data_IF_624582093468
#
_entry.id   IF_624582093468
#
_cell.length_a   1.000
_cell.length_b   1.000
_cell.length_c   1.000
_cell.angle_alpha   90.00
_cell.angle_beta   90.00
_cell.angle_gamma   90.00
#
_symmetry.space_group_name_H-M   'P 1'
#
loop_
_entity.id
_entity.type
_entity.pdbx_description
1 polymer ?
#
# COMPACT_ATOMS: atom_id res chain seq x y z
N UNK A 1 26.39 83.17 34.03
CA UNK A 1 27.99 82.71 33.32
C UNK A 1 27.61 81.44 32.98
N UNK A 2 28.03 81.14 31.37
CA UNK A 2 28.45 80.40 30.59
C UNK A 2 26.71 79.37 30.13
N UNK A 3 26.36 79.57 29.00
CA UNK A 3 26.85 79.78 27.45
C UNK A 3 26.57 78.39 26.83
N UNK A 4 26.17 77.86 26.00
CA UNK A 4 25.35 78.54 24.51
C UNK A 4 26.91 78.10 23.56
N UNK A 5 26.96 77.04 22.47
CA UNK A 5 26.00 77.33 21.44
C UNK A 5 26.46 76.25 20.33
N UNK A 6 25.95 75.32 19.82
CA UNK A 6 26.22 75.05 18.68
C UNK A 6 26.88 75.93 17.26
N UNK A 7 27.89 75.14 16.92
CA UNK A 7 28.26 75.65 15.34
C UNK A 7 28.66 74.47 14.32
N UNK A 8 27.93 74.49 13.47
CA UNK A 8 28.18 74.14 11.96
C UNK A 8 29.72 74.62 11.36
N UNK A 9 29.87 74.19 10.19
CA UNK A 9 30.51 74.81 9.12
C UNK A 9 31.67 74.11 8.98
N UNK A 10 32.44 74.35 7.33
CA UNK A 10 31.70 74.07 6.26
C UNK A 10 32.25 73.50 4.79
N UNK A 11 32.07 73.24 3.92
CA UNK A 11 32.73 73.50 2.23
C UNK A 11 34.11 73.10 2.43
N UNK A 12 34.08 72.54 1.03
CA UNK A 12 34.93 73.49 -0.71
C UNK A 12 35.95 72.05 -1.05
N UNK A 13 35.42 71.64 -2.42
CA UNK A 13 35.74 72.24 -3.51
C UNK A 13 37.29 71.18 -3.84
N UNK A 14 37.53 70.82 -4.75
CA UNK A 14 37.71 71.23 -6.05
C UNK A 14 37.89 69.83 -6.91
N UNK A 15 37.69 69.57 -8.09
CA UNK A 15 38.07 69.85 -9.77
C UNK A 15 39.47 69.08 -9.27
N UNK A 16 40.28 68.10 -10.70
CA UNK A 16 39.41 67.90 -12.04
C UNK A 16 40.63 67.38 -12.73
N UNK A 17 39.79 66.65 -14.03
CA UNK A 17 40.07 65.77 -15.06
C UNK A 17 42.01 65.06 -15.07
N UNK A 18 42.30 63.91 -16.03
CA UNK A 18 42.28 63.57 -16.97
C UNK A 18 42.21 62.50 -17.84
N UNK A 19 41.41 62.39 -18.78
CA UNK A 19 41.99 61.08 -19.97
C UNK A 19 42.77 59.65 -19.57
N UNK A 20 42.22 58.88 -19.60
CA UNK A 20 43.01 57.47 -20.92
C UNK A 20 41.41 56.89 -21.47
N UNK A 21 42.04 56.17 -22.45
CA UNK A 21 41.21 56.09 -23.91
C UNK A 21 40.91 54.79 -23.82
N UNK A 22 39.94 53.96 -24.45
CA UNK A 22 39.91 52.41 -24.44
C UNK A 22 40.18 51.44 -25.21
N UNK A 23 40.26 50.36 -25.16
CA UNK A 23 40.68 49.04 -26.28
C UNK A 23 39.25 48.51 -27.58
N UNK A 24 40.10 48.80 -28.37
CA UNK A 24 38.76 48.44 -29.83
C UNK A 24 38.43 47.09 -30.12
N UNK A 25 37.21 46.56 -30.12
CA UNK A 25 36.74 45.92 -31.60
C UNK A 25 37.84 44.71 -32.47
N UNK A 26 36.90 43.83 -32.04
CA UNK A 26 37.12 42.93 -33.11
C UNK A 26 35.91 42.26 -34.12
N UNK A 27 35.51 43.02 -35.13
CA UNK A 27 34.13 42.80 -35.56
C UNK A 27 34.40 41.17 -36.55
N UNK A 28 33.72 40.17 -36.28
CA UNK A 28 33.70 39.77 -37.65
C UNK A 28 31.91 38.74 -38.07
N UNK A 29 31.97 39.06 -38.98
CA UNK A 29 30.75 38.96 -39.48
C UNK A 29 30.61 38.06 -40.76
N UNK A 30 29.83 37.38 -41.42
CA UNK A 30 29.50 36.61 -42.26
C UNK A 30 29.63 34.80 -42.00
N UNK A 31 28.93 34.12 -42.42
CA UNK A 31 27.67 33.95 -43.25
C UNK A 31 27.43 32.68 -42.97
N UNK A 32 25.82 32.60 -43.72
CA UNK A 32 25.43 31.17 -44.34
C UNK A 32 25.96 29.86 -44.02
N UNK A 33 24.83 29.18 -43.09
CA UNK A 33 24.56 27.90 -44.28
C UNK A 33 22.78 27.54 -43.76
N UNK A 34 21.97 27.83 -44.29
CA UNK A 34 20.73 27.58 -44.58
C UNK A 34 21.18 25.72 -44.75
N UNK A 35 21.07 24.41 -44.46
CA UNK A 35 20.82 23.40 -44.73
C UNK A 35 19.24 23.41 -44.64
N UNK A 36 18.36 23.22 -45.48
CA UNK A 36 17.23 22.54 -45.53
C UNK A 36 17.56 20.88 -45.70
N UNK A 37 17.35 19.97 -44.55
CA UNK A 37 17.07 18.72 -44.99
C UNK A 37 15.77 18.35 -45.55
N UNK A 38 15.38 18.46 -46.70
CA UNK A 38 14.16 17.66 -47.27
C UNK A 38 14.54 16.11 -46.70
N UNK A 39 13.69 16.03 -45.83
CA UNK A 39 13.62 14.13 -45.70
C UNK A 39 12.00 13.94 -45.79
N UNK A 40 11.55 13.53 -46.75
CA UNK A 40 10.73 12.67 -47.60
C UNK A 40 11.12 11.51 -46.98
N UNK A 41 9.67 10.87 -46.13
CA UNK A 41 9.27 10.01 -45.58
C UNK A 41 7.72 10.15 -46.09
N UNK A 42 7.01 9.75 -47.09
CA UNK A 42 5.73 9.04 -47.24
C UNK A 42 6.01 7.64 -46.67
N UNK A 43 5.08 7.48 -45.69
CA UNK A 43 4.10 6.15 -45.37
C UNK A 43 2.86 6.42 -44.79
N UNK A 44 2.01 7.02 -46.40
CA UNK A 44 0.81 6.12 -46.26
C UNK A 44 0.81 5.32 -45.62
N UNK A 45 -0.43 4.98 -44.32
CA UNK A 45 -1.28 4.02 -43.99
C UNK A 45 -2.61 4.39 -43.60
N UNK A 46 -3.12 4.48 -44.73
CA UNK A 46 -4.53 5.11 -44.04
C UNK A 46 -5.72 3.89 -43.35
N UNK A 47 -6.47 4.78 -42.66
CA UNK A 47 -7.80 3.94 -42.58
C UNK A 47 -7.98 2.56 -42.29
N UNK A 48 -8.78 2.07 -41.40
CA UNK A 48 -10.06 2.56 -40.44
C UNK A 48 -10.86 1.08 -40.40
N UNK A 49 -11.46 1.30 -38.65
CA UNK A 49 -11.90 0.21 -38.35
C UNK A 49 -12.96 -0.77 -38.95
N UNK A 50 -13.19 -1.85 -38.35
CA UNK A 50 -14.08 -2.83 -38.32
C UNK A 50 -14.41 -4.08 -37.34
N UNK A 51 -15.86 -4.14 -36.90
CA UNK A 51 -16.69 -4.93 -35.63
C UNK A 51 -16.15 -6.22 -36.30
N UNK A 52 -16.34 -7.41 -35.50
CA UNK A 52 -17.03 -8.05 -35.05
C UNK A 52 -17.05 -8.97 -33.52
N UNK A 53 -18.03 -8.87 -32.99
CA UNK A 53 -19.57 -9.45 -33.11
C UNK A 53 -19.13 -10.77 -32.68
N UNK A 54 -19.09 -11.91 -31.25
CA UNK A 54 -19.68 -12.81 -31.36
C UNK A 54 -20.31 -13.07 -29.60
N UNK A 55 -21.39 -12.94 -29.88
CA UNK A 55 -22.21 -13.37 -27.92
C UNK A 55 -21.87 -14.81 -28.52
N UNK A 56 -21.99 -15.29 -26.90
CA UNK A 56 -21.99 -16.77 -26.90
C UNK A 56 -23.24 -16.67 -25.82
N UNK A 57 -24.27 -17.36 -26.01
CA UNK A 57 -25.76 -17.55 -25.50
C UNK A 57 -25.07 -18.80 -24.85
N UNK A 58 -25.61 -19.27 -23.26
CA UNK A 58 -25.69 -20.67 -22.64
C UNK A 58 -26.38 -21.67 -23.32
N UNK A 59 -25.18 -23.07 -22.70
CA UNK A 59 -25.76 -23.99 -23.18
C UNK A 59 -27.17 -24.82 -22.33
N UNK A 60 -28.43 -24.56 -22.18
CA UNK A 60 -29.07 -25.51 -21.27
C UNK A 60 -28.92 -27.25 -21.92
N UNK A 61 -29.11 -27.94 -21.15
CA UNK A 61 -29.96 -29.30 -21.22
C UNK A 61 -30.35 -29.78 -20.30
N UNK A 62 -31.49 -29.55 -20.41
CA UNK A 62 -32.77 -30.65 -19.69
C UNK A 62 -31.98 -32.32 -20.02
N UNK A 63 -32.37 -33.39 -19.17
CA UNK A 63 -33.12 -33.59 -18.73
C UNK A 63 -33.65 -35.52 -18.59
N UNK A 64 -33.46 -35.55 -17.15
CA UNK A 64 -34.23 -37.14 -17.03
C UNK A 64 -34.28 -37.74 -15.31
N UNK A 65 -35.37 -37.37 -14.90
CA UNK A 65 -35.94 -38.32 -13.75
C UNK A 65 -35.68 -39.14 -14.00
N UNK A 66 -35.56 -39.39 -12.39
CA UNK A 66 -36.35 -40.50 -12.00
C UNK A 66 -36.36 -40.74 -10.24
N UNK A 67 -37.72 -41.19 -10.09
CA UNK A 67 -38.29 -41.58 -8.41
C UNK A 67 -37.59 -42.30 -7.51
N UNK A 68 -37.49 -42.14 -6.12
CA UNK A 68 -38.24 -42.62 -5.26
C UNK A 68 -37.42 -43.23 -3.54
N UNK A 69 -37.54 -43.09 -2.63
CA UNK A 69 -37.88 -42.80 -1.49
C UNK A 69 -37.53 -42.48 -0.42
N UNK A 70 -37.97 -41.39 0.46
CA UNK A 70 -37.81 -41.21 2.04
C UNK A 70 -38.03 -42.30 2.58
N UNK A 71 -37.56 -42.59 4.42
CA UNK A 71 -37.78 -42.12 4.78
C UNK A 71 -37.21 -41.00 6.22
N UNK A 72 -37.52 -41.26 7.59
CA UNK A 72 -37.66 -39.34 8.04
C UNK A 72 -37.12 -39.21 9.27
N UNK A 73 -37.58 -37.87 9.77
CA UNK A 73 -36.96 -37.28 11.10
C UNK A 73 -35.90 -36.66 11.04
N UNK A 74 -35.62 -35.40 11.91
CA UNK A 74 -36.49 -34.55 12.76
C UNK A 74 -36.41 -33.08 12.45
N UNK A 75 -37.44 -32.16 12.67
CA UNK A 75 -38.02 -31.42 12.61
C UNK A 75 -36.85 -30.52 14.27
N UNK A 76 -35.72 -28.98 14.39
CA UNK A 76 -35.70 -28.55 15.18
C UNK A 76 -35.85 -27.28 14.66
N UNK A 77 -36.85 -26.01 15.78
CA UNK A 77 -37.15 -25.12 15.34
C UNK A 77 -35.91 -24.31 15.86
N UNK A 78 -35.49 -23.28 15.71
CA UNK A 78 -34.96 -22.14 16.34
C UNK A 78 -34.74 -20.74 15.00
N UNK A 79 -35.41 -20.08 15.00
CA UNK A 79 -35.88 -18.69 15.46
C UNK A 79 -34.26 -18.02 14.73
N UNK A 80 -34.68 -16.97 13.72
CA UNK A 80 -33.76 -15.81 13.54
C UNK A 80 -34.04 -14.43 14.99
N UNK A 81 -32.67 -13.81 14.74
CA UNK A 81 -32.86 -12.76 14.86
C UNK A 81 -31.70 -11.70 13.68
N UNK A 82 -32.96 -10.85 12.67
CA UNK A 82 -32.33 -9.83 12.02
C UNK A 82 -30.81 -9.32 12.63
N UNK A 83 -30.21 -8.76 11.72
CA UNK A 83 -28.92 -7.18 11.77
C UNK A 83 -28.08 -7.66 12.59
N UNK A 84 -27.33 -7.01 11.74
CA UNK A 84 -25.42 -7.22 12.24
C UNK A 84 -24.47 -7.37 10.96
N UNK A 85 -24.32 -6.45 10.77
CA UNK A 85 -23.38 -5.94 9.55
C UNK A 85 -22.14 -6.99 9.30
N UNK A 86 -22.12 -7.50 8.18
CA UNK A 86 -21.10 -7.41 7.56
C UNK A 86 -19.69 -7.07 7.60
N UNK A 87 -19.14 -6.90 8.63
CA UNK A 87 -17.75 -6.20 9.03
C UNK A 87 -17.36 -7.14 8.53
N UNK A 88 -16.47 -6.55 7.14
CA UNK A 88 -15.53 -7.99 6.27
C UNK A 88 -14.09 -7.39 7.11
N UNK A 89 -13.71 -8.63 7.83
CA UNK A 89 -12.60 -8.23 8.75
C UNK A 89 -11.41 -8.71 7.43
N UNK A 90 -10.61 -7.76 7.43
CA UNK A 90 -9.66 -7.74 6.76
C UNK A 90 -8.76 -9.25 7.51
N UNK A 91 -8.91 -10.04 7.34
CA UNK A 91 -8.53 -11.73 7.95
C UNK A 91 -7.27 -11.62 7.43
N UNK A 92 -6.50 -11.28 7.93
CA UNK A 92 -4.81 -11.89 7.34
C UNK A 92 -4.92 -13.39 7.08
N UNK A 93 -4.77 -13.77 6.13
CA UNK A 93 -4.90 -15.48 5.39
C UNK A 93 -3.72 -15.89 6.03
N UNK A 94 -3.82 -17.03 7.23
CA UNK A 94 -2.74 -17.57 7.56
C UNK A 94 -2.62 -18.97 6.84
N UNK A 95 -1.09 -18.93 6.28
CA UNK A 95 -1.01 -19.67 4.94
C UNK A 95 -0.28 -20.79 6.48
N UNK A 96 -0.77 -22.37 6.33
CA UNK A 96 -0.25 -22.96 6.97
C UNK A 96 0.40 -24.23 6.52
N UNK A 97 1.72 -24.54 6.55
CA UNK A 97 2.32 -25.66 6.28
C UNK A 97 2.91 -26.63 6.88
N UNK A 98 2.90 -27.98 6.92
CA UNK A 98 3.68 -29.14 7.30
C UNK A 98 4.27 -28.77 8.12
N UNK A 99 4.46 -29.28 9.78
CA UNK A 99 5.36 -28.75 10.77
C UNK A 99 4.74 -27.43 11.23
N UNK A 100 4.53 -26.87 10.96
CA UNK A 100 3.83 -25.58 11.52
C UNK A 100 2.68 -26.04 13.07
N UNK A 101 3.51 -25.58 14.14
CA UNK A 101 2.12 -25.70 15.15
C UNK A 101 1.23 -24.06 15.10
N UNK A 102 0.17 -24.90 15.38
CA UNK A 102 -1.73 -23.74 15.20
C UNK A 102 -1.87 -23.81 16.54
N UNK A 103 -2.60 -22.53 16.75
CA UNK A 103 -3.47 -22.48 17.76
C UNK A 103 -5.06 -22.84 16.88
N UNK A 104 -5.75 -23.54 17.36
CA UNK A 104 -7.35 -23.52 16.78
C UNK A 104 -8.36 -22.71 17.82
N UNK A 105 -9.14 -22.76 17.59
CA UNK A 105 -10.46 -21.95 18.27
C UNK A 105 -11.12 -23.09 19.08
N UNK A 106 -11.44 -22.95 20.08
CA UNK A 106 -11.75 -23.54 21.40
C UNK A 106 -13.46 -23.50 21.61
N UNK A 107 -13.84 -22.22 20.80
CA UNK A 107 -15.18 -21.49 21.51
C UNK A 107 -14.71 -20.75 22.60
N UNK A 108 -13.70 -20.74 22.94
CA UNK A 108 -13.53 -19.31 23.98
C UNK A 108 -12.25 -18.55 23.76
N UNK A 109 -12.25 -17.49 23.88
CA UNK A 109 -11.25 -16.24 23.19
C UNK A 109 -10.20 -16.43 24.31
N UNK A 110 -10.27 -17.26 25.54
CA UNK A 110 -9.04 -17.28 26.78
C UNK A 110 -8.48 -18.28 26.07
N UNK A 111 -9.06 -19.30 25.86
CA UNK A 111 -8.29 -20.67 25.59
C UNK A 111 -8.36 -21.59 23.82
N UNK A 112 -7.03 -21.39 23.31
CA UNK A 112 -6.88 -22.17 22.47
C UNK A 112 -6.36 -23.55 22.55
N UNK A 113 -6.47 -24.41 21.36
CA UNK A 113 -6.20 -25.46 21.22
C UNK A 113 -4.88 -25.57 20.78
N UNK A 114 -4.32 -26.42 20.98
CA UNK A 114 -2.54 -26.32 20.40
C UNK A 114 -2.63 -27.47 19.50
N UNK A 115 -2.12 -27.66 18.26
CA UNK A 115 -2.18 -28.67 17.34
C UNK A 115 -0.83 -28.40 16.13
N UNK A 116 0.25 -30.09 15.91
CA UNK A 116 1.17 -30.01 14.93
C UNK A 116 0.49 -30.22 13.64
N UNK A 117 0.80 -30.03 12.93
CA UNK A 117 0.19 -29.86 11.64
C UNK A 117 1.00 -31.20 10.72
N UNK A 118 0.39 -32.12 10.44
CA UNK A 118 1.22 -33.20 9.85
C UNK A 118 0.64 -33.70 8.60
N UNK A 119 -0.39 -32.70 7.95
CA UNK A 119 -0.43 -33.18 6.39
C UNK A 119 -1.48 -32.37 6.13
N UNK A 120 -1.26 -31.46 4.93
CA UNK A 120 -2.12 -30.10 4.60
C UNK A 120 -2.75 -30.51 3.03
N UNK A 121 -4.31 -30.57 2.78
CA UNK A 121 -4.74 -31.13 2.04
C UNK A 121 -5.34 -30.29 1.23
N UNK A 122 -4.37 -29.84 -0.17
CA UNK A 122 -4.85 -28.75 -1.59
C UNK A 122 -5.85 -29.50 -2.27
N UNK A 123 -6.89 -28.57 -2.44
CA UNK A 123 -8.23 -29.13 -3.60
C UNK A 123 -7.74 -28.80 -4.63
N UNK A 124 -8.15 -29.89 -5.95
CA UNK A 124 -7.44 -29.71 -6.95
C UNK A 124 -7.80 -28.56 -8.10
N UNK A 125 -9.00 -27.47 -7.55
CA UNK A 125 -9.79 -26.47 -8.29
C UNK A 125 -9.00 -25.06 -7.19
N UNK A 126 -8.18 -25.16 -6.27
CA UNK A 126 -7.90 -24.07 -5.50
C UNK A 126 -6.45 -24.14 -5.43
N UNK A 127 -5.61 -23.23 -5.56
CA UNK A 127 -4.16 -23.09 -4.97
C UNK A 127 -4.19 -23.00 -3.58
N UNK A 128 -5.04 -22.89 -2.69
CA UNK A 128 -5.00 -22.70 -1.70
C UNK A 128 -5.51 -24.16 -0.68
N UNK A 129 -4.85 -24.26 0.44
CA UNK A 129 -5.59 -25.60 1.80
C UNK A 129 -6.49 -25.26 1.96
N UNK A 130 -7.44 -26.28 1.96
CA UNK A 130 -8.62 -26.32 2.59
C UNK A 130 -9.30 -27.45 3.83
N UNK A 131 -7.98 -28.31 3.93
CA UNK A 131 -7.99 -28.60 5.30
C UNK A 131 -6.39 -29.53 5.23
N UNK A 132 -6.55 -29.49 6.88
CA UNK A 132 -5.15 -30.08 7.41
C UNK A 132 -5.39 -31.49 8.51
N UNK A 133 -4.61 -32.67 8.34
CA UNK A 133 -4.72 -33.21 9.81
C UNK A 133 -3.32 -32.73 10.58
N UNK A 134 -4.26 -33.04 11.81
CA UNK A 134 -3.36 -32.51 12.68
C UNK A 134 -3.28 -33.36 13.98
N UNK A 135 -1.95 -33.02 15.01
CA UNK A 135 -1.54 -34.28 16.42
C UNK A 135 -1.75 -32.93 17.11
N UNK A 136 -2.61 -33.63 18.13
CA UNK A 136 -2.61 -32.66 19.36
C UNK A 136 -1.95 -32.42 20.40
N UNK A 137 -2.19 -31.91 21.06
CA UNK A 137 -1.01 -31.49 21.95
C UNK A 137 -2.25 -31.14 23.06
N UNK A 138 -1.84 -31.95 24.33
CA UNK A 138 -2.76 -31.59 25.96
C UNK A 138 -2.40 -30.60 26.54
N UNK A 139 -3.19 -29.82 26.97
CA UNK A 139 -2.71 -29.21 28.35
C UNK A 139 -2.43 -29.72 29.71
N UNK A 140 -2.01 -29.17 30.05
CA UNK A 140 -1.66 -29.37 31.78
C UNK A 140 -3.12 -30.08 32.59
N UNK A 141 -4.13 -28.96 31.98
CA UNK A 141 -5.88 -29.52 32.44
C UNK A 141 -6.08 -31.01 32.14
N UNK A 142 -5.79 -31.15 31.19
CA UNK A 142 -6.53 -32.16 30.03
C UNK A 142 -5.40 -33.58 30.46
N UNK A 143 -4.46 -33.75 31.36
CA UNK A 143 -3.84 -34.50 31.53
C UNK A 143 -4.24 -35.05 33.38
N UNK A 144 -4.28 -36.42 33.35
CA UNK A 144 -5.26 -36.59 35.13
C UNK A 144 -4.28 -36.23 35.74
N UNK A 145 -4.51 -35.94 36.96
CA UNK A 145 -4.20 -35.59 37.93
C UNK A 145 -3.09 -36.49 38.92
N UNK A 146 -3.14 -38.07 38.70
CA UNK A 146 -1.99 -38.89 39.24
C UNK A 146 -0.79 -38.93 38.61
N UNK A 147 -1.05 -38.40 37.27
CA UNK A 147 -0.14 -38.43 35.88
C UNK A 147 0.62 -37.36 36.58
N UNK A 148 0.20 -36.36 36.67
CA UNK A 148 0.57 -35.12 36.38
C UNK A 148 1.22 -34.63 38.08
N UNK A 149 1.34 -35.39 38.98
CA UNK A 149 1.72 -35.41 39.66
C UNK A 149 2.87 -36.18 39.75
N UNK A 150 3.59 -37.45 38.90
CA UNK A 150 4.55 -38.00 38.60
C UNK A 150 5.22 -37.56 38.00
N UNK A 151 5.27 -36.15 37.40
CA UNK A 151 6.30 -35.59 36.41
C UNK A 151 7.73 -34.81 37.54
N UNK A 152 8.52 -35.44 37.10
CA UNK A 152 9.58 -34.73 37.98
C UNK A 152 10.01 -33.08 37.58
N UNK A 153 9.99 -32.49 38.73
CA UNK A 153 10.07 -30.80 38.73
C UNK A 153 8.66 -30.12 38.70
N UNK A 154 7.46 -30.79 38.69
CA UNK A 154 6.18 -30.15 38.19
C UNK A 154 6.07 -29.63 36.69
N UNK A 155 4.74 -28.75 36.33
CA UNK A 155 4.14 -28.90 34.92
C UNK A 155 5.35 -27.42 35.21
N UNK A 156 5.93 -27.04 33.71
CA UNK A 156 6.38 -26.14 33.27
C UNK A 156 5.42 -24.66 32.74
N UNK A 157 5.45 -23.34 32.82
CA UNK A 157 4.56 -22.53 32.40
C UNK A 157 4.73 -22.99 30.90
N UNK A 158 3.80 -22.67 30.20
CA UNK A 158 2.79 -23.13 29.09
C UNK A 158 3.33 -24.97 28.63
N UNK A 159 3.52 -25.63 29.86
CA UNK A 159 3.71 -26.60 28.76
C UNK A 159 2.96 -27.19 28.28
N UNK A 160 3.01 -28.06 27.39
CA UNK A 160 2.06 -28.92 26.37
C UNK A 160 2.93 -30.24 26.30
N UNK A 161 1.93 -30.96 26.04
CA UNK A 161 1.92 -32.68 26.27
C UNK A 161 1.53 -33.25 24.79
N UNK A 162 2.31 -33.56 23.71
CA UNK A 162 2.04 -34.68 22.27
C UNK A 162 0.83 -35.81 22.83
N UNK A 163 0.10 -35.68 22.03
CA UNK A 163 -0.84 -36.92 21.91
C UNK A 163 -0.52 -37.76 20.84
N UNK A 164 -0.91 -39.11 20.74
CA UNK A 164 -0.68 -39.44 19.61
C UNK A 164 -2.17 -39.41 19.15
N UNK A 165 -3.15 -38.74 19.21
CA UNK A 165 -4.58 -38.53 18.38
C UNK A 165 -4.54 -37.17 17.54
N UNK A 166 -4.90 -37.58 16.33
CA UNK A 166 -4.71 -37.15 14.86
C UNK A 166 -5.94 -37.07 14.36
N UNK A 167 -6.36 -36.01 14.07
CA UNK A 167 -7.81 -35.04 13.62
C UNK A 167 -7.47 -34.48 12.09
N UNK A 168 -8.86 -34.54 11.36
CA UNK A 168 -8.72 -33.62 10.23
C UNK A 168 -9.58 -32.28 10.20
N UNK A 169 -8.95 -30.77 10.37
CA UNK A 169 -9.66 -29.52 10.78
C UNK A 169 -9.34 -28.94 9.52
N UNK A 170 -10.33 -27.84 9.43
CA UNK A 170 -10.28 -26.74 8.64
C UNK A 170 -9.29 -26.18 8.52
N UNK A 171 -8.39 -25.04 8.10
CA UNK A 171 -7.49 -23.84 7.80
C UNK A 171 -8.55 -23.01 8.52
N UNK A 172 -9.83 -22.50 8.08
CA UNK A 172 -10.43 -21.75 8.66
C UNK A 172 -11.13 -21.52 10.29
N UNK A 173 -10.81 -22.63 11.21
CA UNK A 173 -10.60 -22.85 12.66
C UNK A 173 -9.09 -21.96 12.90
N UNK A 174 -7.77 -21.79 12.24
CA UNK A 174 -6.81 -21.57 12.80
C UNK A 174 -6.67 -20.17 13.33
N UNK A 175 -6.41 -19.35 14.48
CA UNK A 175 -6.56 -18.74 15.39
C UNK A 175 -5.48 -17.73 14.74
N UNK A 176 -4.10 -18.47 14.61
CA UNK A 176 -2.95 -18.12 14.86
C UNK A 176 -1.63 -19.64 14.81
N UNK A 177 -0.66 -18.67 14.72
CA UNK A 177 0.63 -20.30 14.67
C UNK A 177 0.81 -19.72 15.94
N UNK A 178 1.79 -20.55 15.95
CA UNK A 178 2.44 -21.20 17.63
C UNK A 178 3.81 -21.78 17.43
N UNK A 179 4.72 -21.48 18.91
CA UNK A 179 6.21 -22.73 18.29
C UNK A 179 5.88 -23.43 19.59
N UNK A 180 5.78 -25.01 19.22
CA UNK A 180 6.14 -25.83 20.62
C UNK A 180 7.50 -26.25 20.70
N UNK A 181 8.57 -25.84 21.40
CA UNK A 181 9.82 -25.82 21.68
C UNK A 181 10.48 -27.18 22.97
N UNK A 182 12.02 -27.17 23.05
CA UNK A 182 12.48 -28.11 23.70
C UNK A 182 12.53 -26.80 24.95
N UNK A 183 12.91 -28.02 26.41
CA UNK A 183 12.66 -26.77 27.56
C UNK A 183 13.87 -25.82 27.65
N UNK A 184 15.15 -26.72 26.88
CA UNK A 184 16.29 -25.85 26.82
C UNK A 184 16.09 -24.32 25.76
N UNK A 185 15.57 -24.81 24.61
CA UNK A 185 15.30 -23.64 23.91
C UNK A 185 14.67 -22.83 24.38
N UNK A 186 13.28 -23.05 24.86
CA UNK A 186 12.16 -22.40 26.13
C UNK A 186 13.09 -21.63 27.05
N UNK A 187 14.19 -21.85 27.59
CA UNK A 187 15.08 -21.45 28.59
C UNK A 187 15.39 -20.35 27.88
N UNK A 188 16.30 -20.45 27.07
CA UNK A 188 16.98 -19.15 25.99
C UNK A 188 16.45 -18.13 25.22
N UNK A 189 15.14 -18.98 24.80
CA UNK A 189 14.33 -17.98 24.51
C UNK A 189 13.57 -16.93 25.31
N UNK A 190 12.99 -17.35 26.56
CA UNK A 190 12.62 -17.06 27.81
C UNK A 190 13.96 -15.59 28.17
N UNK A 191 15.37 -15.88 28.33
CA UNK A 191 16.15 -15.10 29.15
C UNK A 191 16.31 -14.07 27.37
N UNK A 192 16.00 -14.22 26.50
CA UNK A 192 16.30 -13.46 25.24
C UNK A 192 14.90 -12.20 25.36
N UNK A 193 13.58 -12.58 25.76
CA UNK A 193 12.69 -11.70 26.07
C UNK A 193 12.83 -10.96 27.12
N UNK A 194 12.95 -11.60 28.58
CA UNK A 194 13.27 -10.74 29.62
C UNK A 194 14.50 -9.50 29.41
N UNK A 195 15.67 -10.23 28.31
CA UNK A 195 16.59 -8.88 28.30
C UNK A 195 16.03 -7.87 27.13
N UNK A 196 15.19 -8.32 26.22
CA UNK A 196 14.59 -7.75 25.36
C UNK A 196 15.29 -7.32 23.59
N UNK A 197 16.26 -8.70 23.76
CA UNK A 197 16.54 -9.02 22.23
C UNK A 197 15.87 -9.18 21.36
N UNK A 198 14.80 -9.73 22.28
CA UNK A 198 13.50 -9.93 21.00
C UNK A 198 12.40 -9.33 21.72
N UNK A 199 11.55 -9.23 20.60
CA UNK A 199 10.53 -8.52 20.63
C UNK A 199 9.35 -9.41 20.97
N UNK A 200 8.27 -9.04 21.82
CA UNK A 200 7.08 -10.36 22.21
C UNK A 200 6.61 -10.37 20.82
N UNK A 201 6.80 -11.40 20.07
CA UNK A 201 6.24 -11.97 19.32
C UNK A 201 4.95 -12.44 19.40
N UNK A 202 3.98 -11.89 18.43
CA UNK A 202 2.65 -12.36 18.35
C UNK A 202 2.19 -13.81 18.66
N UNK A 203 3.61 -14.72 17.96
CA UNK A 203 3.04 -16.25 18.17
C UNK A 203 3.77 -16.54 19.64
N UNK A 204 2.71 -17.58 20.39
CA UNK A 204 2.81 -17.62 21.82
C UNK A 204 4.13 -18.98 21.59
N UNK A 205 5.24 -19.20 22.79
CA UNK A 205 5.74 -20.20 22.78
C UNK A 205 4.99 -21.45 23.67
N UNK A 206 5.32 -22.64 23.59
CA UNK A 206 5.21 -23.82 24.23
C UNK A 206 5.92 -24.21 24.41
N UNK A 207 6.41 -25.14 25.82
CA UNK A 207 6.92 -26.03 25.52
C UNK A 207 6.54 -27.73 25.96
N UNK A 208 7.40 -28.33 25.48
CA UNK A 208 6.61 -29.68 25.99
C UNK A 208 7.96 -31.14 25.97
N UNK A 209 7.56 -31.44 26.84
CA UNK A 209 9.05 -32.28 27.41
C UNK A 209 8.52 -34.05 27.36
N UNK A 210 7.15 -34.51 27.29
CA UNK A 210 6.50 -35.38 27.72
C UNK A 210 5.76 -35.93 25.79
N UNK A 211 5.72 -36.98 25.89
CA UNK A 211 3.95 -37.55 25.55
C UNK A 211 3.12 -38.10 25.92
N UNK A 212 2.42 -37.43 25.48
CA UNK A 212 1.04 -38.49 26.95
C UNK A 212 0.00 -39.46 26.08
N UNK A 213 -0.30 -40.59 26.52
CA UNK A 213 -1.10 -41.42 26.09
C UNK A 213 -2.23 -41.74 27.12
N UNK A 214 -3.71 -40.99 27.12
CA UNK A 214 -4.92 -40.93 27.86
C UNK A 214 -5.34 -42.45 28.26
N UNK A 215 -4.96 -43.80 27.39
CA UNK A 215 -5.66 -45.09 27.68
C UNK A 215 -4.50 -45.73 28.08
N UNK A 216 -3.13 -45.22 28.39
CA UNK A 216 -2.44 -46.22 29.63
C UNK A 216 -2.35 -46.02 30.87
N UNK A 217 -1.80 -47.14 31.91
CA UNK A 217 -1.75 -47.06 33.24
C UNK A 217 -0.73 -45.84 33.45
N UNK A 218 -1.25 -45.26 34.51
CA UNK A 218 -0.01 -44.07 35.04
C UNK A 218 1.07 -44.13 34.87
N UNK A 219 1.29 -45.32 35.18
CA UNK A 219 3.43 -45.64 34.97
C UNK A 219 3.65 -45.63 33.80
N UNK A 220 2.82 -45.69 32.82
CA UNK A 220 3.37 -45.83 31.22
C UNK A 220 2.75 -44.86 30.31
N UNK A 221 1.89 -43.65 31.04
CA UNK A 221 1.31 -42.44 30.33
C UNK A 221 1.83 -41.62 30.13
N UNK A 222 2.96 -41.64 30.67
CA UNK A 222 3.90 -40.56 30.17
C UNK A 222 5.22 -41.30 29.16
N UNK A 223 5.77 -40.47 28.20
CA UNK A 223 7.13 -40.77 27.67
C UNK A 223 8.16 -39.77 27.05
N UNK A 224 9.02 -39.73 27.84
CA UNK A 224 9.92 -38.86 27.42
C UNK A 224 10.73 -38.47 26.29
N UNK A 225 10.49 -37.50 25.45
CA UNK A 225 10.92 -36.87 24.12
C UNK A 225 12.05 -36.41 24.36
N UNK A 226 12.90 -36.41 22.56
CA UNK A 226 13.45 -35.95 22.29
C UNK A 226 13.20 -34.71 21.22
N UNK A 227 14.34 -34.04 21.68
CA UNK A 227 13.98 -32.50 20.42
C UNK A 227 13.56 -32.82 19.59
N UNK A 228 14.22 -34.05 18.79
CA UNK A 228 13.62 -33.70 17.29
C UNK A 228 12.30 -34.94 17.03
N UNK A 229 12.15 -34.99 18.50
CA UNK A 229 10.29 -36.13 18.39
C UNK A 229 9.29 -34.70 18.87
N UNK A 230 9.48 -33.61 19.75
CA UNK A 230 8.55 -32.87 20.17
C UNK A 230 7.74 -32.13 19.27
N UNK A 231 8.33 -32.18 17.81
CA UNK A 231 7.15 -32.22 16.52
C UNK A 231 7.12 -33.45 15.56
N UNK A 232 6.85 -34.29 15.96
CA UNK A 232 6.61 -35.68 15.42
C UNK A 232 7.44 -36.00 14.25
N UNK A 233 9.08 -36.04 14.83
CA UNK A 233 9.75 -36.33 14.03
C UNK A 233 10.11 -35.49 12.97
N UNK A 234 9.04 -34.61 12.23
CA UNK A 234 9.52 -33.08 11.22
C UNK A 234 10.24 -32.14 11.95
N UNK A 235 10.94 -32.58 12.71
CA UNK A 235 12.48 -31.89 13.65
C UNK A 235 12.01 -30.11 13.61
N UNK A 236 13.30 -29.57 14.59
CA UNK A 236 12.98 -28.20 14.82
C UNK A 236 13.07 -27.75 13.26
N UNK A 237 12.62 -26.34 13.19
CA UNK A 237 12.57 -25.48 11.71
C UNK A 237 14.30 -25.15 11.88
N UNK A 238 15.33 -26.17 11.94
CA UNK A 238 16.62 -26.03 10.86
C UNK A 238 16.51 -24.76 9.96
N UNK A 239 17.30 -23.78 9.61
CA UNK A 239 17.72 -22.84 8.74
C UNK A 239 18.01 -23.92 7.88
N UNK A 240 17.25 -23.81 6.59
CA UNK A 240 17.46 -24.47 5.47
C UNK A 240 19.17 -24.44 4.78
N UNK A 241 20.05 -25.15 5.64
CA UNK A 241 21.46 -24.98 4.76
C UNK A 241 21.78 -25.74 3.75
N UNK A 242 22.40 -25.32 2.48
CA UNK A 242 23.07 -26.31 1.32
C UNK A 242 22.90 -25.34 0.12
N UNK A 243 23.40 -25.71 -0.86
CA UNK A 243 24.20 -25.18 -2.51
C UNK A 243 22.70 -24.54 -3.40
N UNK A 244 21.65 -25.33 -2.77
CA UNK A 244 20.50 -24.70 -3.13
C UNK A 244 19.32 -23.84 -2.55
N UNK A 245 20.05 -23.19 -1.30
CA UNK A 245 19.00 -22.58 -0.34
C UNK A 245 20.03 -21.51 -0.11
N UNK A 246 21.40 -21.57 -0.05
CA UNK A 246 22.58 -20.22 -0.19
C UNK A 246 22.35 -19.39 -1.71
N UNK A 247 22.71 -18.14 -1.11
CA UNK A 247 22.88 -17.17 -2.62
C UNK A 247 24.48 -17.70 -3.58
N UNK A 248 24.92 -18.08 -4.34
CA UNK A 248 26.31 -17.75 -5.02
C UNK A 248 26.48 -15.97 -4.46
N UNK A 249 28.09 -16.78 -4.19
CA UNK A 249 28.19 -15.01 -3.59
C UNK A 249 29.09 -14.69 -4.88
N UNK A 250 28.80 -13.67 -5.59
CA UNK A 250 29.31 -12.82 -6.69
C UNK A 250 31.08 -12.84 -6.70
N UNK A 251 31.74 -13.38 -7.55
CA UNK A 251 33.00 -13.39 -6.97
C UNK A 251 33.46 -11.95 -7.31
N UNK A 252 34.36 -11.27 -6.45
CA UNK A 252 35.19 -9.88 -6.28
C UNK A 252 35.55 -10.15 -8.20
N UNK A 253 35.22 -9.11 -8.59
CA UNK A 253 35.98 -9.43 -9.87
C UNK A 253 37.45 -8.06 -9.67
N UNK A 254 38.44 -8.42 -9.96
CA UNK A 254 39.39 -8.14 -10.10
C UNK A 254 38.86 -6.67 -10.69
N UNK A 255 39.59 -5.24 -10.11
CA UNK A 255 38.93 -4.40 -10.55
C UNK A 255 39.39 -4.15 -12.31
N UNK A 256 38.36 -4.44 -12.96
CA UNK A 256 38.18 -4.31 -14.50
C UNK A 256 39.20 -3.14 -14.97
N UNK A 257 40.52 -3.45 -15.65
CA UNK A 257 41.10 -2.53 -16.36
C UNK A 257 40.61 -1.14 -17.06
N UNK A 258 41.19 -0.43 -16.27
CA UNK A 258 40.16 1.07 -16.78
C UNK A 258 39.95 1.31 -18.13
N UNK A 259 38.28 1.18 -18.68
CA UNK A 259 37.90 1.35 -19.79
C UNK A 259 38.07 2.55 -19.82
N UNK A 260 38.65 2.97 -21.02
CA UNK A 260 38.25 4.42 -21.87
C UNK A 260 37.53 4.85 -21.96
N UNK A 261 36.34 4.19 -21.98
CA UNK A 261 35.46 4.64 -22.60
C UNK A 261 33.84 4.43 -21.60
N UNK A 262 34.45 3.91 -20.34
CA UNK A 262 33.10 3.60 -19.68
C UNK A 262 33.23 5.26 -18.67
N UNK A 263 32.06 5.89 -19.57
CA UNK A 263 31.58 7.55 -19.01
C UNK A 263 30.21 6.80 -18.87
N UNK A 264 30.25 6.97 -17.44
CA UNK A 264 28.76 6.61 -17.30
C UNK A 264 27.12 7.23 -17.31
N UNK A 265 27.15 8.73 -18.11
CA UNK A 265 26.47 9.55 -19.01
C UNK A 265 26.09 9.06 -20.51
N UNK A 266 27.48 8.34 -21.19
CA UNK A 266 27.58 7.85 -22.85
C UNK A 266 26.85 6.21 -22.57
N UNK A 267 25.55 6.90 -23.21
CA UNK A 267 24.97 5.40 -23.68
C UNK A 267 25.58 5.05 -24.74
N UNK A 268 26.30 3.84 -24.54
CA UNK A 268 26.60 2.68 -25.78
C UNK A 268 25.42 2.05 -25.28
N UNK A 269 24.77 1.74 -26.86
CA UNK A 269 23.66 1.01 -27.34
C UNK A 269 24.07 -0.27 -26.91
N UNK A 270 25.19 -0.80 -26.76
CA UNK A 270 25.40 -2.32 -26.02
C UNK A 270 25.13 -2.27 -24.33
N UNK A 271 24.58 -1.78 -24.18
CA UNK A 271 24.34 -1.93 -21.97
C UNK A 271 22.81 -1.80 -22.46
N UNK A 272 22.26 -3.02 -21.70
CA UNK A 272 20.47 -3.45 -21.42
C UNK A 272 19.60 -2.29 -21.25
N UNK A 273 18.74 -1.69 -21.64
CA UNK A 273 18.16 -0.28 -21.28
C UNK A 273 17.41 -0.49 -20.29
N UNK A 274 17.69 -1.47 -18.88
CA UNK A 274 17.53 -1.98 -17.76
C UNK A 274 18.49 -0.84 -16.65
N UNK A 275 19.37 -0.47 -17.56
CA UNK A 275 20.27 0.79 -16.21
C UNK A 275 18.68 1.62 -15.33
N UNK A 276 18.77 2.01 -14.52
CA UNK A 276 18.40 3.42 -13.78
C UNK A 276 18.55 4.36 -14.20
N UNK A 277 17.24 4.97 -14.98
CA UNK A 277 17.32 6.18 -15.98
C UNK A 277 17.44 6.95 -14.42
N UNK A 278 18.42 8.12 -14.83
CA UNK A 278 18.43 9.46 -14.40
C UNK A 278 16.93 10.23 -14.27
N UNK A 279 16.22 10.53 -13.34
CA UNK A 279 14.93 11.17 -13.39
C UNK A 279 15.20 12.69 -12.82
N UNK A 280 16.07 12.88 -12.17
CA UNK A 280 16.07 14.32 -11.35
C UNK A 280 17.73 14.30 -11.12
N UNK A 281 18.38 15.27 -10.72
CA UNK A 281 20.18 15.65 -10.36
C UNK A 281 19.60 16.49 -8.87
N UNK A 282 20.26 16.24 -7.82
CA UNK A 282 20.11 16.78 -6.75
C UNK A 282 20.74 18.34 -7.07
N UNK A 283 22.29 18.33 -7.66
CA UNK A 283 22.89 19.15 -7.97
C UNK A 283 22.34 20.59 -9.15
N UNK A 284 21.07 19.85 -9.52
CA UNK A 284 20.45 20.77 -10.33
C UNK A 284 19.49 21.96 -9.94
N UNK A 285 19.07 21.22 -8.13
CA UNK A 285 18.55 22.33 -7.35
C UNK A 285 19.07 23.82 -6.91
N UNK A 286 20.61 23.33 -6.74
CA UNK A 286 21.23 23.93 -6.60
C UNK A 286 21.72 25.16 -7.58
N UNK A 287 21.99 24.50 -8.82
CA UNK A 287 22.11 25.38 -9.95
C UNK A 287 21.10 25.93 -10.64
N UNK A 288 19.98 25.71 -10.68
CA UNK A 288 18.99 26.37 -11.32
C UNK A 288 18.11 26.86 -10.74
N UNK A 289 18.08 26.69 -9.37
CA UNK A 289 17.08 27.40 -8.41
C UNK A 289 15.70 28.21 -8.90
N UNK A 290 16.76 29.54 -9.61
CA UNK A 290 15.96 30.72 -10.31
C UNK A 290 14.85 30.18 -11.14
N UNK A 291 15.33 29.18 -12.16
CA UNK A 291 14.47 28.86 -13.28
C UNK A 291 13.56 27.77 -12.40
N UNK A 292 13.85 27.20 -11.54
CA UNK A 292 12.71 26.33 -11.21
C UNK A 292 11.78 27.03 -10.02
N UNK A 293 11.81 28.08 -9.83
CA UNK A 293 10.93 29.10 -8.87
C UNK A 293 9.91 29.75 -10.18
N UNK A 294 10.77 30.02 -10.85
CA UNK A 294 9.99 31.09 -12.28
C UNK A 294 8.83 29.78 -12.60
N UNK A 295 9.54 28.52 -13.38
CA UNK A 295 8.62 27.52 -13.57
C UNK A 295 7.41 27.19 -12.61
N UNK A 296 7.72 27.21 -11.46
CA UNK A 296 6.88 26.51 -10.48
C UNK A 296 5.26 27.69 -10.70
N UNK A 297 5.99 29.30 -10.57
CA UNK A 297 5.17 30.10 -10.44
C UNK A 297 4.33 29.99 -11.75
N UNK A 298 4.84 29.91 -13.31
CA UNK A 298 4.12 29.53 -14.09
C UNK A 298 3.20 28.13 -14.31
N UNK A 299 3.79 27.46 -13.88
CA UNK A 299 2.89 26.31 -13.60
C UNK A 299 1.77 26.46 -12.75
N UNK A 300 1.48 26.64 -11.75
CA UNK A 300 0.38 27.15 -10.87
C UNK A 300 -0.62 27.49 -11.52
N UNK A 301 -0.31 28.43 -12.32
CA UNK A 301 -1.02 29.27 -13.12
C UNK A 301 -2.08 28.75 -14.38
N UNK A 302 -1.50 27.63 -14.32
CA UNK A 302 -1.61 26.51 -15.80
C UNK A 302 -2.77 25.42 -14.52
N UNK A 303 -1.78 25.30 -13.36
CA UNK A 303 -2.79 23.91 -12.52
C UNK A 303 -4.24 24.40 -12.21
N UNK A 304 -4.04 25.79 -11.59
CA UNK A 304 -5.07 26.05 -11.13
C UNK A 304 -6.14 27.45 -12.00
N UNK A 305 -6.13 27.31 -13.03
CA UNK A 305 -6.90 28.50 -14.15
C UNK A 305 -8.40 27.88 -14.01
N UNK A 306 -8.55 29.31 -14.17
CA UNK A 306 -10.16 29.45 -13.76
C UNK A 306 -10.73 28.54 -15.05
N UNK A 307 -11.84 27.61 -15.05
CA UNK A 307 -12.47 26.74 -15.23
C UNK A 307 -11.88 25.23 -15.01
N UNK A 308 -10.48 25.24 -14.43
CA UNK A 308 -9.83 23.98 -14.70
C UNK A 308 -10.45 22.92 -13.60
N UNK A 309 -10.76 21.60 -13.09
CA UNK A 309 -11.59 20.98 -12.42
C UNK A 309 -9.95 20.93 -11.61
N UNK A 310 -10.09 20.84 -10.56
CA UNK A 310 -9.11 20.51 -9.36
C UNK A 310 -9.75 19.28 -8.46
N UNK A 311 -9.26 18.50 -7.18
CA UNK A 311 -9.80 17.90 -6.25
C UNK A 311 -9.48 18.27 -4.78
N UNK A 312 -10.18 18.24 -4.46
CA UNK A 312 -10.08 18.37 -2.63
C UNK A 312 -10.41 17.81 -1.71
N UNK A 313 -9.57 17.31 -0.93
CA UNK A 313 -9.89 16.43 -0.04
C UNK A 313 -10.70 16.63 1.58
N UNK A 314 -12.09 16.11 1.43
CA UNK A 314 -13.04 16.74 2.52
C UNK A 314 -12.72 15.73 3.35
N UNK A 315 -12.83 16.27 4.80
CA UNK A 315 -12.65 15.81 6.02
C UNK A 315 -14.04 16.16 6.90
N UNK A 316 -14.68 17.01 6.33
CA UNK A 316 -15.88 17.52 7.03
C UNK A 316 -16.54 15.95 7.41
N UNK A 317 -17.55 16.36 8.36
CA UNK A 317 -18.22 14.72 9.34
C UNK A 317 -17.89 13.72 9.23
N UNK A 318 -16.44 13.36 9.29
CA UNK A 318 -16.10 12.11 9.27
C UNK A 318 -16.10 11.06 8.15
N UNK A 319 -16.59 11.43 6.99
CA UNK A 319 -16.60 10.67 5.64
C UNK A 319 -15.28 11.18 4.87
N UNK A 320 -13.95 11.03 4.67
CA UNK A 320 -12.71 11.68 4.45
C UNK A 320 -13.74 10.87 2.87
N UNK A 321 -13.25 11.81 1.90
CA UNK A 321 -13.80 12.03 0.40
C UNK A 321 -13.26 12.73 -0.75
N UNK A 322 -12.82 12.26 -1.83
CA UNK A 322 -12.62 13.51 -3.04
C UNK A 322 -13.33 13.90 -3.34
N UNK A 323 -13.78 14.94 -3.24
CA UNK A 323 -14.57 16.07 -4.23
C UNK A 323 -14.02 16.62 -5.06
N UNK A 324 -14.55 16.96 -6.40
CA UNK A 324 -14.25 17.32 -7.49
C UNK A 324 -14.49 19.20 -7.44
N UNK A 325 -13.81 19.65 -8.04
CA UNK A 325 -13.92 21.65 -7.78
C UNK A 325 -13.80 22.19 -8.95
N UNK A 326 -14.81 23.20 -9.59
CA UNK A 326 -14.18 23.82 -10.74
C UNK A 326 -13.74 25.60 -9.73
N UNK A 327 -12.63 25.59 -10.63
CA UNK A 327 -11.86 26.67 -10.20
C UNK A 327 -13.13 27.95 -11.07
N UNK A 328 -13.40 28.57 -9.70
CA UNK A 328 -13.71 30.16 -10.51
C UNK A 328 -12.85 31.17 -10.65
N UNK A 329 -12.10 31.67 -9.53
CA UNK A 329 -11.44 32.89 -9.69
C UNK A 329 -10.12 32.78 -8.62
N UNK A 330 -9.04 33.62 -9.20
CA UNK A 330 -7.65 33.65 -8.29
C UNK A 330 -8.00 34.74 -7.38
N UNK A 331 -7.60 34.58 -6.32
CA UNK A 331 -7.66 35.54 -5.25
C UNK A 331 -6.69 36.02 -4.33
N UNK A 332 -5.55 37.02 -4.62
CA UNK A 332 -4.34 37.61 -4.58
C UNK A 332 -4.01 36.85 -3.20
N UNK A 333 -3.89 35.71 -2.60
CA UNK A 333 -3.12 35.48 -1.43
C UNK A 333 -3.24 33.59 -1.37
N UNK A 334 -2.29 33.11 -2.33
CA UNK A 334 -2.10 31.58 -1.92
C UNK A 334 -3.72 31.13 -2.20
N UNK A 335 -4.50 31.68 -2.47
CA UNK A 335 -6.12 31.38 -2.36
C UNK A 335 -6.77 31.51 -3.95
N UNK A 336 -7.85 30.34 -4.10
CA UNK A 336 -8.36 30.01 -5.08
C UNK A 336 -9.86 29.86 -4.41
N UNK A 337 -11.02 30.62 -5.24
CA UNK A 337 -12.51 30.94 -4.83
C UNK A 337 -12.66 29.34 -6.12
N UNK A 338 -13.53 28.26 -5.53
CA UNK A 338 -13.99 26.72 -6.15
C UNK A 338 -15.02 26.78 -5.48
N UNK A 339 -15.46 26.17 -6.78
CA UNK A 339 -16.97 25.73 -6.73
C UNK A 339 -17.31 23.90 -6.87
N UNK A 340 -17.68 23.46 -5.54
CA UNK A 340 -17.57 21.56 -5.39
C UNK A 340 -18.41 21.42 -6.45
N UNK A 341 -18.66 19.93 -6.70
CA UNK A 341 -19.75 19.16 -7.26
C UNK A 341 -21.32 19.14 -6.54
N UNK A 342 -21.05 19.60 -5.03
CA UNK A 342 -22.65 19.41 -4.19
C UNK A 342 -22.71 21.11 -4.10
N UNK A 343 -21.94 21.84 -5.33
CA UNK A 343 -22.74 23.87 -5.59
C UNK A 343 -22.24 24.68 -4.58
N UNK A 344 -21.14 24.20 -3.67
CA UNK A 344 -20.82 24.93 -2.73
C UNK A 344 -19.26 25.85 -3.07
N UNK A 345 -19.68 26.78 -2.44
CA UNK A 345 -19.03 28.02 -3.33
C UNK A 345 -17.70 28.32 -1.73
N UNK A 346 -16.63 27.85 -1.77
CA UNK A 346 -15.28 28.16 -0.69
C UNK A 346 -14.47 28.61 -1.14
N UNK A 347 -13.17 29.31 -0.70
CA UNK A 347 -12.04 29.70 -0.51
C UNK A 347 -10.85 28.71 -0.06
N UNK A 348 -10.12 27.90 -0.68
CA UNK A 348 -9.43 27.09 -0.28
C UNK A 348 -7.69 27.72 -0.33
N UNK A 349 -6.95 27.21 0.40
CA UNK A 349 -5.57 27.19 -0.49
C UNK A 349 -4.79 26.35 -1.48
N UNK A 350 -4.30 26.66 -2.20
CA UNK A 350 -4.00 26.11 -3.14
C UNK A 350 -3.28 24.68 -2.83
N UNK A 351 -2.83 24.58 -1.82
CA UNK A 351 -1.83 23.33 -0.92
C UNK A 351 -2.97 22.36 -0.76
N UNK A 352 -3.94 22.73 -0.48
CA UNK A 352 -5.17 21.95 -0.22
C UNK A 352 -6.19 21.05 -1.05
N UNK A 353 -5.60 21.83 -2.52
CA UNK A 353 -5.96 20.95 -3.10
C UNK A 353 -4.87 20.50 -4.90
N UNK A 354 -5.74 19.38 -5.43
CA UNK A 354 -5.10 18.41 -6.14
C UNK A 354 -5.34 18.72 -7.51
N UNK A 355 -4.04 18.98 -8.50
CA UNK A 355 -4.45 18.94 -9.60
C UNK A 355 -3.88 17.73 -10.28
N UNK A 356 -4.82 17.73 -11.58
CA UNK A 356 -4.65 16.51 -12.24
C UNK A 356 -2.66 16.77 -13.19
N UNK A 357 -2.04 17.44 -12.75
CA UNK A 357 -0.65 18.03 -13.16
C UNK A 357 0.21 17.81 -11.62
N UNK A 358 0.78 17.03 -11.23
CA UNK A 358 1.19 16.72 -9.82
C UNK A 358 2.62 17.52 -9.76
N UNK A 359 3.57 17.53 -8.71
CA UNK A 359 5.01 18.45 -8.67
C UNK A 359 5.82 17.41 -9.67
N UNK A 360 5.97 15.95 -9.51
CA UNK A 360 6.79 15.03 -9.93
C UNK A 360 6.75 14.84 -11.54
N UNK A 361 5.21 15.34 -11.87
CA UNK A 361 5.38 15.24 -13.61
C UNK A 361 5.99 16.49 -14.05
N UNK A 362 5.26 17.58 -13.39
CA UNK A 362 5.45 19.15 -13.79
C UNK A 362 7.51 19.26 -13.82
N UNK A 363 7.80 18.99 -12.48
CA UNK A 363 9.52 18.78 -12.64
C UNK A 363 9.98 18.01 -13.37
N UNK A 364 9.67 16.86 -13.78
CA UNK A 364 10.20 15.70 -14.71
C UNK A 364 10.01 15.96 -16.27
N UNK A 365 9.25 17.41 -16.48
CA UNK A 365 9.00 17.82 -17.86
C UNK A 365 9.57 18.86 -17.75
N UNK A 366 10.43 19.55 -16.52
CA UNK A 366 11.46 20.85 -17.02
C UNK A 366 12.70 19.75 -17.11
N UNK A 367 13.16 18.99 -16.35
CA UNK A 367 14.42 18.28 -16.61
C UNK A 367 14.12 17.76 -18.05
N UNK A 368 13.45 17.23 -18.49
CA UNK A 368 13.36 16.44 -19.98
C UNK A 368 13.53 17.19 -20.95
N UNK A 369 12.46 18.90 -20.43
CA UNK A 369 12.67 19.75 -21.23
C UNK A 369 14.45 20.89 -21.34
N UNK A 370 15.31 19.83 -20.90
CA UNK A 370 16.99 20.82 -20.32
C UNK A 370 16.25 21.97 -19.40
N UNK A 371 15.98 22.10 -18.88
CA UNK A 371 15.44 23.31 -17.88
C UNK A 371 14.78 24.31 -18.63
N UNK A 372 14.88 24.46 -20.35
CA UNK A 372 13.83 25.12 -21.59
C UNK A 372 11.72 25.46 -20.48
N UNK A 373 12.01 26.35 -19.78
CA UNK A 373 10.86 26.74 -19.37
C UNK A 373 9.84 26.50 -20.71
N UNK A 374 9.76 27.05 -21.70
CA UNK A 374 8.91 26.87 -23.05
C UNK A 374 8.38 25.51 -23.09
N UNK A 375 9.46 24.52 -23.27
CA UNK A 375 9.30 23.33 -23.79
C UNK A 375 8.59 22.98 -22.45
N UNK A 376 9.13 22.90 -21.72
CA UNK A 376 8.11 22.46 -19.98
C UNK A 376 6.68 22.57 -19.89
N UNK A 377 6.97 24.21 -20.03
CA UNK A 377 5.43 24.41 -19.95
C UNK A 377 4.08 24.08 -21.18
N UNK A 378 4.89 23.84 -22.06
CA UNK A 378 4.23 23.38 -23.45
C UNK A 378 3.72 22.05 -23.04
N UNK A 379 4.55 21.01 -22.99
CA UNK A 379 4.19 19.80 -22.44
C UNK A 379 3.31 19.34 -21.47
N UNK A 380 3.33 20.42 -20.05
CA UNK A 380 2.54 20.48 -19.39
C UNK A 380 0.85 20.60 -19.49
N UNK A 381 0.98 21.78 -20.20
CA UNK A 381 -0.07 22.55 -21.02
C UNK A 381 -0.75 21.45 -21.96
N UNK A 382 -0.30 20.36 -22.69
CA UNK A 382 -0.74 19.72 -23.34
C UNK A 382 -1.24 18.24 -22.49
N UNK A 383 -0.36 17.57 -21.08
CA UNK A 383 -0.82 16.92 -20.75
C UNK A 383 -2.27 17.23 -19.12
N UNK A 384 -2.49 18.35 -18.85
CA UNK A 384 -3.55 19.67 -18.56
C UNK A 384 -4.60 19.05 -19.27
N UNK A 385 -4.63 19.90 -20.29
CA UNK A 385 -5.71 19.69 -21.37
C UNK A 385 -6.11 18.62 -21.74
N UNK A 386 -5.39 17.22 -21.71
CA UNK A 386 -6.22 16.24 -22.21
C UNK A 386 -6.67 15.26 -20.66
N UNK A 387 -5.81 15.18 -19.61
CA UNK A 387 -6.21 15.24 -18.16
C UNK A 387 -8.07 15.90 -17.78
N UNK A 388 -7.93 17.30 -17.93
CA UNK A 388 -9.32 18.07 -17.63
C UNK A 388 -10.54 17.53 -19.00
N UNK A 389 -10.14 17.07 -19.86
CA UNK A 389 -11.40 16.15 -20.69
C UNK A 389 -12.30 15.03 -19.72
N UNK A 390 -11.49 14.61 -19.34
CA UNK A 390 -11.84 13.56 -18.27
C UNK A 390 -12.20 14.11 -16.93
N UNK A 391 -11.23 14.82 -16.62
CA UNK A 391 -11.74 15.39 -14.98
C UNK A 391 -13.11 16.59 -15.00
N UNK A 392 -13.84 16.86 -16.44
CA UNK A 392 -14.51 17.65 -16.62
C UNK A 392 -15.50 16.90 -16.91
N UNK A 393 -15.32 15.48 -17.74
CA UNK A 393 -16.66 14.38 -17.40
C UNK A 393 -16.82 14.16 -16.22
N UNK A 394 -16.49 13.89 -15.53
CA UNK A 394 -16.55 12.77 -14.39
C UNK A 394 -16.98 13.93 -13.10
N UNK A 395 -16.74 15.44 -13.66
CA UNK A 395 -17.12 16.62 -12.60
C UNK A 395 -18.91 16.86 -13.11
N UNK A 396 -19.55 16.89 -14.29
CA UNK A 396 -20.33 16.38 -14.97
C UNK A 396 -21.30 15.90 -13.77
N UNK A 397 -20.86 14.61 -13.85
CA UNK A 397 -21.75 13.08 -13.73
C UNK A 397 -21.62 13.37 -12.05
N UNK A 398 -20.45 13.70 -11.52
CA UNK A 398 -20.67 13.75 -10.31
C UNK A 398 -21.82 15.00 -9.45
N UNK A 399 -21.92 16.45 -10.37
CA UNK A 399 -23.30 16.83 -10.22
C UNK A 399 -24.12 16.37 -10.47
N UNK A 400 -24.09 16.02 -11.71
CA UNK A 400 -25.97 15.38 -11.04
C UNK A 400 -26.56 14.27 -10.47
N UNK A 401 -25.38 13.29 -10.00
CA UNK A 401 -25.57 12.50 -8.57
C UNK A 401 -26.13 13.21 -7.86
N UNK A 402 -25.18 14.32 -7.40
CA UNK A 402 -25.47 15.10 -6.21
C UNK A 402 -26.94 15.97 -6.38
N UNK A 403 -27.00 16.49 -7.28
CA UNK A 403 -28.38 17.22 -7.28
C UNK A 403 -29.37 16.12 -7.76
N UNK A 404 -29.46 14.89 -8.20
CA UNK A 404 -30.60 14.27 -7.85
C UNK A 404 -30.49 13.50 -5.73
N UNK A 405 -29.43 13.37 -5.21
CA UNK A 405 -29.04 12.83 -3.75
C UNK A 405 -30.21 14.24 -3.38
N UNK A 406 -29.52 15.70 -3.23
CA UNK A 406 -30.34 16.77 -3.21
C UNK A 406 -31.82 16.89 -3.46
N UNK A 407 -32.34 16.70 -4.33
CA UNK A 407 -33.60 16.51 -4.47
C UNK A 407 -34.63 15.42 -3.79
N UNK A 408 -33.80 14.42 -3.68
CA UNK A 408 -34.22 13.32 -3.16
C UNK A 408 -34.20 13.25 -1.51
N UNK A 409 -33.45 14.05 -1.00
CA UNK A 409 -33.59 14.70 0.57
C UNK A 409 -34.70 15.14 0.60
N UNK A 410 -35.05 16.44 -0.33
CA UNK A 410 -35.83 17.56 -0.35
C UNK A 410 -37.29 16.93 -0.25
N UNK A 411 -37.54 16.03 -1.01
CA UNK A 411 -38.59 15.03 -0.95
C UNK A 411 -38.94 13.96 0.28
N UNK A 412 -38.16 13.51 0.79
CA UNK A 412 -37.54 13.46 2.31
C UNK A 412 -38.07 13.69 2.74
N UNK A 413 -37.84 15.67 3.51
CA UNK A 413 -37.85 16.09 4.13
C UNK A 413 -39.44 16.45 3.95
N UNK A 414 -40.00 17.24 2.73
CA UNK A 414 -41.16 17.50 2.82
C UNK A 414 -42.44 16.04 2.99
N UNK A 415 -41.97 14.97 2.90
CA UNK A 415 -42.72 13.89 3.09
C UNK A 415 -42.74 14.02 4.57
N UNK A 416 -41.78 13.80 5.36
CA UNK A 416 -41.72 13.99 7.19
C UNK A 416 -42.21 15.29 7.66
N UNK A 417 -42.43 16.16 7.23
CA UNK A 417 -42.69 17.82 7.17
C UNK A 417 -44.39 17.66 6.99
N UNK A 418 -45.25 16.77 5.89
CA UNK A 418 -46.62 16.62 6.01
C UNK A 418 -47.09 15.64 6.61
N UNK A 419 -46.09 14.84 7.04
CA UNK A 419 -46.35 13.32 8.35
C UNK A 419 -46.29 14.29 9.78
N UNK A 420 -45.34 15.15 9.92
CA UNK A 420 -45.44 15.98 11.20
C UNK A 420 -46.89 16.29 11.39
N UNK A 421 -47.17 17.51 10.03
CA UNK A 421 -48.15 18.31 10.47
C UNK A 421 -49.60 17.33 10.30
N UNK A 422 -49.79 15.95 9.66
CA UNK A 422 -50.74 15.52 9.79
C UNK A 422 -51.31 14.75 11.69
N UNK A 423 -50.01 14.70 12.20
CA UNK A 423 -49.80 14.01 13.37
C UNK A 423 -50.23 15.40 14.33
N UNK A 424 -50.21 16.50 14.11
CA UNK A 424 -50.10 17.55 15.29
C UNK A 424 -52.42 18.07 14.85
N UNK A 425 -52.62 17.24 13.45
CA UNK A 425 -54.10 17.56 13.34
C UNK A 425 -54.76 16.39 13.89
N UNK A 426 -54.30 15.48 14.45
CA UNK A 426 -55.28 14.42 15.30
C UNK A 426 -54.76 14.43 16.50
#
# INVERSE_FOLDING_TARGET
MNGVEQTDSPSNEDSATDASTPPRRTRSARSRLILQAESDSESDKGARPRRRGRQRKPKQSEGTTDDTPKPPSNKSKTKNPADGGAVESDGEYIQVTVGDCVLLDSGNDEEHYVALVSSVQVSQNREKATAFTAQWYYKPDDVREEVRATIPGGVLPNEVFLSPHKDKNSVEAVVGLCNVVSPEEYAEISSELERGFRERSQKPYFVCRFKYYPSRSIKKALEPLSDEDIRGGLGPQKPKVGDQYQATLPQLQKKPAAHPAYIPWRRDNSVPASLARQVWSPLVVETQEVIIRQYRELIDSIRFAVGNIVKFYNHENGISGVVRCIVLKHVPSESIQVCTSTGTISTTLKGDLCSPLPDDIALNALYSARFSIAFAVQACSTRITDAQKLEKEAFKQEVLIFAELAAQARARQAMEADAAARKRRK
#
